data_IF_346242353482
#
_entry.id   IF_346242353482
#
_cell.length_a   1.000
_cell.length_b   1.000
_cell.length_c   1.000
_cell.angle_alpha   90.00
_cell.angle_beta   90.00
_cell.angle_gamma   90.00
#
_symmetry.space_group_name_H-M   'P 1'
#
loop_
_entity.id
_entity.type
_entity.pdbx_description
1 polymer ?
#
# COMPACT_ATOMS: atom_id res chain seq x y z
N UNK A 1 25.49 -5.28 4.11
CA UNK A 1 24.41 -6.56 3.75
C UNK A 1 23.74 -6.03 2.35
N UNK A 2 23.73 -6.77 1.44
CA UNK A 2 22.68 -6.50 0.20
C UNK A 2 21.32 -6.70 0.01
N UNK A 3 21.03 -5.44 -0.53
CA UNK A 3 19.46 -4.90 -0.34
C UNK A 3 18.82 -6.29 -1.19
N UNK A 4 17.78 -7.11 -0.53
CA UNK A 4 16.87 -8.00 -1.66
C UNK A 4 16.52 -7.72 -2.61
N UNK A 5 15.65 -8.54 -3.25
CA UNK A 5 14.69 -7.85 -4.71
C UNK A 5 13.34 -7.84 -4.04
N UNK A 6 12.60 -7.21 -3.98
CA UNK A 6 11.22 -6.94 -3.62
C UNK A 6 10.36 -6.91 -4.70
N UNK A 7 9.17 -7.89 -4.72
CA UNK A 7 7.75 -7.46 -5.64
C UNK A 7 6.82 -6.91 -4.68
N UNK A 8 6.14 -5.15 -4.87
CA UNK A 8 5.16 -4.78 -4.80
C UNK A 8 3.62 -5.20 -4.90
N UNK A 9 2.94 -5.08 -4.57
CA UNK A 9 1.74 -5.52 -4.77
C UNK A 9 0.55 -4.57 -4.41
N UNK A 10 0.17 -4.38 -5.94
CA UNK A 10 -0.98 -3.60 -6.16
C UNK A 10 -2.39 -3.65 -6.38
N UNK A 11 -3.56 -3.92 -5.55
CA UNK A 11 -4.70 -4.23 -6.17
C UNK A 11 -5.70 -2.98 -6.03
N UNK A 12 -6.19 -3.06 -7.48
CA UNK A 12 -6.71 -1.72 -8.05
C UNK A 12 -8.47 -2.17 -8.81
N UNK A 13 -9.31 -1.07 -8.67
CA UNK A 13 -10.38 -1.45 -8.75
C UNK A 13 -10.99 0.30 -9.37
N UNK A 14 -11.07 0.61 -10.35
CA UNK A 14 -11.48 2.21 -11.01
C UNK A 14 -10.90 3.21 -10.29
N UNK A 15 -9.92 3.37 -10.29
CA UNK A 15 -8.24 4.09 -9.73
C UNK A 15 -8.21 4.57 -10.32
N UNK A 16 -8.29 5.16 -11.78
CA UNK A 16 -7.34 5.56 -12.70
C UNK A 16 -6.70 6.91 -12.36
N UNK A 17 -7.71 7.84 -11.86
CA UNK A 17 -6.74 8.81 -10.89
C UNK A 17 -5.77 8.92 -10.20
N UNK A 18 -5.65 7.93 -9.50
CA UNK A 18 -4.32 7.76 -8.92
C UNK A 18 -3.34 6.99 -9.22
N UNK A 19 -2.96 7.09 -10.57
CA UNK A 19 -1.96 6.85 -11.28
C UNK A 19 -0.89 7.89 -11.03
N UNK A 20 -0.70 9.31 -10.95
CA UNK A 20 0.04 9.96 -10.88
C UNK A 20 0.16 9.90 -9.27
N UNK A 21 0.04 9.42 -8.44
CA UNK A 21 0.85 9.36 -6.90
C UNK A 21 0.98 7.67 -6.96
N UNK A 22 0.57 6.56 -7.83
CA UNK A 22 1.20 5.88 -7.19
C UNK A 22 2.94 5.32 -8.47
N UNK A 23 2.96 6.25 -9.94
CA UNK A 23 4.26 6.31 -9.82
C UNK A 23 5.31 7.57 -9.14
N UNK A 24 4.43 8.43 -8.48
CA UNK A 24 5.42 9.47 -7.36
C UNK A 24 5.66 8.25 -6.62
N UNK A 25 5.07 7.59 -5.57
CA UNK A 25 5.13 6.44 -5.09
C UNK A 25 6.53 5.80 -5.18
N UNK A 26 6.45 5.27 -6.39
CA UNK A 26 7.87 4.00 -6.62
C UNK A 26 8.56 5.29 -6.89
N UNK A 27 8.73 6.54 -7.93
CA UNK A 27 9.97 7.33 -8.25
C UNK A 27 10.13 7.85 -7.02
N UNK A 28 9.65 8.35 -5.97
CA UNK A 28 10.51 8.84 -4.55
C UNK A 28 11.06 7.80 -3.49
N UNK A 29 10.70 6.16 -3.91
CA UNK A 29 10.63 5.34 -3.07
C UNK A 29 12.42 5.21 -2.82
N UNK A 30 13.24 5.28 -1.41
CA UNK A 30 14.52 5.04 -1.15
C UNK A 30 15.05 3.54 -1.33
N UNK A 31 15.00 3.00 -2.71
CA UNK A 31 15.17 1.09 -2.94
C UNK A 31 15.59 1.64 -4.20
N UNK A 32 16.85 0.79 -4.58
CA UNK A 32 17.40 0.59 -6.11
C UNK A 32 16.45 0.16 -6.83
N UNK A 33 16.42 0.79 -7.75
CA UNK A 33 14.60 0.57 -8.55
C UNK A 33 14.96 -0.81 -9.61
N UNK A 34 16.06 -1.06 -9.76
CA UNK A 34 16.61 -2.25 -10.55
C UNK A 34 16.04 -3.88 -9.79
N UNK A 35 16.14 -3.31 -8.49
CA UNK A 35 15.72 -4.64 -7.29
C UNK A 35 14.09 -4.49 -7.01
N UNK A 36 12.90 -3.81 -7.77
CA UNK A 36 11.93 -3.82 -7.61
C UNK A 36 11.27 -4.40 -9.20
N UNK A 37 10.29 -5.37 -8.73
CA UNK A 37 8.98 -5.29 -9.33
C UNK A 37 7.65 -4.91 -8.96
N UNK A 38 7.18 -4.30 -9.64
CA UNK A 38 5.58 -4.01 -9.65
C UNK A 38 4.27 -4.66 -10.24
N UNK A 39 3.35 -5.10 -9.57
CA UNK A 39 2.58 -6.24 -10.06
C UNK A 39 1.18 -5.42 -9.27
N UNK A 40 0.14 -5.29 -10.86
CA UNK A 40 -1.09 -4.92 -10.53
C UNK A 40 -2.04 -5.51 -10.95
N UNK A 41 -3.04 -6.41 -10.03
CA UNK A 41 -3.90 -6.79 -9.95
C UNK A 41 -5.18 -5.99 -10.34
N UNK A 42 -5.72 -5.69 -11.59
CA UNK A 42 -6.90 -4.88 -11.63
C UNK A 42 -8.20 -5.91 -12.13
N UNK A 43 -9.01 -5.53 -11.57
CA UNK A 43 -10.91 -5.73 -12.40
C UNK A 43 -11.36 -4.84 -12.26
N UNK A 44 -10.87 -3.63 -12.52
CA UNK A 44 -11.85 -2.13 -12.56
C UNK A 44 -12.71 -2.46 -14.02
N UNK A 45 -13.89 -1.79 -14.76
CA UNK A 45 -13.93 -1.87 -15.43
C UNK A 45 -13.59 -0.36 -16.50
N UNK A 46 -13.12 0.54 -15.68
CA UNK A 46 -12.09 1.43 -16.31
C UNK A 46 -10.64 0.66 -15.77
N UNK A 47 -10.04 0.25 -17.07
CA UNK A 47 -8.72 -0.38 -17.06
C UNK A 47 -7.43 0.58 -16.23
N UNK A 48 -6.74 0.17 -15.68
CA UNK A 48 -5.60 0.91 -14.97
C UNK A 48 -4.57 1.34 -16.27
N UNK A 49 -4.61 0.22 -17.36
CA UNK A 49 -3.38 -0.04 -18.63
C UNK A 49 -4.68 -0.08 -19.74
N UNK A 50 -5.16 0.51 -20.66
CA UNK A 50 -6.30 0.67 -21.72
C UNK A 50 -6.05 0.10 -22.44
N UNK A 51 -4.40 0.55 -23.06
CA UNK A 51 -4.02 -0.20 -24.37
C UNK A 51 -2.43 -0.68 -24.07
N UNK A 52 -1.53 -1.30 -25.24
CA UNK A 52 -0.29 -1.74 -25.38
C UNK A 52 0.34 -0.58 -25.01
N UNK A 53 0.52 0.50 -25.97
CA UNK A 53 0.80 1.55 -25.71
C UNK A 53 1.01 2.82 -24.24
N UNK A 54 -0.07 2.75 -23.86
CA UNK A 54 -0.22 2.91 -22.44
C UNK A 54 0.71 2.25 -20.94
N UNK A 55 0.82 0.68 -21.53
CA UNK A 55 1.24 -0.18 -20.61
C UNK A 55 2.88 0.28 -21.17
N UNK A 56 3.50 0.20 -22.61
CA UNK A 56 4.54 1.19 -22.98
C UNK A 56 5.22 2.19 -21.86
N UNK A 57 4.07 3.61 -22.15
CA UNK A 57 4.49 4.34 -21.25
C UNK A 57 4.68 4.43 -20.11
N UNK A 58 3.84 3.77 -18.91
CA UNK A 58 3.87 3.33 -17.45
C UNK A 58 5.53 2.37 -17.57
N UNK A 59 6.04 1.48 -18.64
CA UNK A 59 6.86 0.90 -18.45
C UNK A 59 8.32 1.63 -18.11
N UNK A 60 7.87 2.93 -19.37
CA UNK A 60 9.11 4.01 -19.51
C UNK A 60 9.52 4.58 -18.52
N UNK A 61 8.43 5.07 -17.88
CA UNK A 61 8.10 6.05 -16.81
C UNK A 61 8.53 5.43 -15.32
N UNK A 62 8.71 4.14 -15.05
CA UNK A 62 8.84 3.42 -14.08
C UNK A 62 10.51 2.85 -14.46
N UNK A 63 10.92 2.77 -15.11
CA UNK A 63 11.95 1.88 -15.38
C UNK A 63 13.55 2.53 -14.71
N UNK A 64 13.82 2.00 -13.64
CA UNK A 64 13.99 0.12 -14.74
C UNK A 64 13.41 -0.95 -13.73
N UNK A 65 12.12 -0.84 -13.38
CA UNK A 65 11.29 -1.22 -12.38
C UNK A 65 10.48 -2.35 -13.27
N UNK A 66 10.24 -3.79 -12.70
CA UNK A 66 9.73 -4.61 -13.84
C UNK A 66 8.20 -4.31 -13.40
N UNK A 67 7.38 -4.02 -14.34
CA UNK A 67 5.99 -3.90 -14.80
C UNK A 67 5.19 -5.79 -15.21
N UNK A 68 4.28 -5.99 -14.37
CA UNK A 68 3.77 -7.15 -14.57
C UNK A 68 2.21 -6.41 -14.27
N UNK A 69 1.06 -6.24 -15.28
CA UNK A 69 0.19 -5.94 -14.68
C UNK A 69 -1.06 -7.13 -15.64
N UNK A 70 -2.38 -7.11 -14.75
CA UNK A 70 -3.14 -8.53 -14.81
C UNK A 70 -4.35 -7.60 -14.72
N UNK A 71 -5.18 -7.75 -15.93
CA UNK A 71 -6.21 -7.57 -15.76
C UNK A 71 -7.69 -8.53 -15.87
N UNK A 72 -8.71 -8.26 -15.16
CA UNK A 72 -9.57 -9.64 -14.92
C UNK A 72 -11.19 -8.98 -15.11
N UNK A 73 -12.11 -9.48 -16.05
CA UNK A 73 -13.26 -8.83 -16.09
C UNK A 73 -14.49 -9.04 -14.86
N UNK A 74 -14.31 -9.72 -13.91
CA UNK A 74 -15.15 -9.78 -12.63
C UNK A 74 -14.62 -8.91 -11.54
N UNK A 75 -14.93 -8.55 -10.87
CA UNK A 75 -14.34 -7.72 -9.53
C UNK A 75 -14.31 -8.77 -8.55
N UNK A 76 -13.51 -8.71 -7.92
CA UNK A 76 -13.25 -9.38 -7.03
C UNK A 76 -12.15 -9.10 -5.59
N UNK A 77 -12.63 -9.77 -4.59
CA UNK A 77 -12.84 -9.05 -3.12
C UNK A 77 -11.07 -8.78 -2.90
N UNK A 78 -10.26 -7.92 -2.22
CA UNK A 78 -8.79 -7.64 -2.05
C UNK A 78 -8.14 -8.55 -1.69
N UNK A 79 -8.30 -9.65 -0.64
CA UNK A 79 -7.53 -10.66 -0.38
C UNK A 79 -7.49 -11.69 -1.41
N UNK A 80 -8.45 -11.90 -2.30
CA UNK A 80 -8.53 -12.65 -3.39
C UNK A 80 -7.02 -12.22 -4.74
N UNK A 81 -7.02 -10.89 -4.87
CA UNK A 81 -6.02 -10.11 -5.00
C UNK A 81 -4.99 -9.84 -5.10
N UNK A 82 -4.65 -9.86 -3.45
CA UNK A 82 -3.23 -9.99 -2.80
C UNK A 82 -2.69 -11.34 -2.89
N UNK A 83 -3.56 -12.47 -2.96
CA UNK A 83 -3.19 -14.12 -2.97
C UNK A 83 -2.64 -14.40 -4.68
N UNK A 84 -3.51 -13.66 -5.62
CA UNK A 84 -2.84 -13.47 -6.97
C UNK A 84 -1.58 -13.09 -7.08
N UNK A 85 -1.96 -11.84 -6.55
CA UNK A 85 -0.26 -11.16 -7.03
C UNK A 85 0.90 -11.55 -6.22
N UNK A 86 0.80 -12.10 -5.00
CA UNK A 86 2.06 -13.00 -4.24
C UNK A 86 2.13 -14.08 -4.91
N UNK A 87 1.10 -15.37 -5.49
CA UNK A 87 1.38 -16.06 -6.55
C UNK A 87 2.24 -15.79 -7.65
N UNK A 88 1.80 -14.96 -8.19
CA UNK A 88 2.58 -14.14 -9.82
C UNK A 88 4.06 -13.32 -9.03
N UNK A 89 4.30 -13.00 -7.96
CA UNK A 89 5.61 -12.53 -7.40
C UNK A 89 6.38 -13.43 -7.94
N UNK A 90 7.97 -13.07 -8.97
CA UNK A 90 9.03 -13.25 -8.98
C UNK A 90 9.62 -13.86 -7.33
N UNK A 91 10.03 -12.62 -6.67
CA UNK A 91 10.58 -12.25 -5.69
C UNK A 91 10.47 -12.86 -4.35
N UNK A 92 11.12 -13.11 -3.32
CA UNK A 92 11.30 -13.75 -1.87
C UNK A 92 10.22 -12.84 -0.83
N UNK A 93 10.55 -11.45 -0.93
CA UNK A 93 9.84 -10.50 -0.34
C UNK A 93 9.03 -9.97 -1.10
N UNK A 94 7.64 -9.57 -0.64
CA UNK A 94 6.80 -9.14 -1.08
C UNK A 94 6.66 -7.68 -0.04
N UNK A 95 6.07 -6.69 -0.59
CA UNK A 95 5.53 -5.67 0.03
C UNK A 95 3.64 -4.86 -0.46
N UNK A 96 3.19 -5.04 0.28
CA UNK A 96 1.89 -3.99 0.03
C UNK A 96 2.33 -2.75 -0.85
N UNK A 97 0.88 -1.97 -1.63
CA UNK A 97 1.01 -0.63 -1.79
C UNK A 97 -0.28 -0.46 -2.44
N UNK A 98 -1.24 -0.43 -1.60
CA UNK A 98 -2.57 0.29 -2.15
C UNK A 98 -2.18 1.40 -2.78
N UNK A 99 -3.50 1.48 -3.89
CA UNK A 99 -3.43 2.68 -5.35
C UNK A 99 -3.45 3.88 -4.41
N UNK A 100 -4.60 4.52 -3.99
CA UNK A 100 -4.97 4.98 -2.90
C UNK A 100 -4.16 5.83 -1.90
N UNK A 101 -3.26 5.49 -1.75
CA UNK A 101 -2.58 6.02 -0.21
C UNK A 101 -1.45 6.25 -0.34
N UNK A 102 -0.83 7.44 0.18
CA UNK A 102 1.01 7.87 -0.36
C UNK A 102 1.78 7.38 0.73
N UNK A 103 2.82 6.70 -0.12
CA UNK A 103 4.01 5.66 0.38
C UNK A 103 5.12 6.91 0.74
N UNK A 104 6.24 6.55 1.91
CA UNK A 104 6.89 7.24 2.42
C UNK A 104 8.20 6.62 1.92
N UNK A 105 9.18 7.47 1.28
CA UNK A 105 9.99 6.76 0.49
C UNK A 105 11.19 5.85 1.38
N UNK A 106 11.17 6.08 2.62
CA UNK A 106 11.51 4.91 3.79
C UNK A 106 11.08 3.45 3.80
N UNK A 107 9.77 3.60 3.28
CA UNK A 107 8.68 2.42 3.74
C UNK A 107 9.18 1.00 3.68
N UNK A 108 10.40 1.15 2.05
CA UNK A 108 10.96 -0.42 1.68
C UNK A 108 12.18 -0.93 2.46
N UNK A 109 12.96 0.10 2.95
CA UNK A 109 13.94 0.06 3.46
C UNK A 109 13.72 0.25 5.48
N UNK A 110 12.92 0.89 5.78
CA UNK A 110 12.58 0.83 7.53
C UNK A 110 12.09 -0.79 7.51
N UNK A 111 11.07 -1.16 7.13
CA UNK A 111 10.04 -2.47 7.23
C UNK A 111 11.66 -3.85 6.85
N UNK A 112 12.37 -3.25 5.93
CA UNK A 112 13.46 -4.29 5.96
C UNK A 112 14.23 -4.57 6.77
N UNK A 113 14.62 -3.29 7.02
CA UNK A 113 15.53 -3.00 8.50
C UNK A 113 15.17 -3.55 9.76
N UNK A 114 13.98 -3.31 10.48
CA UNK A 114 12.79 -3.61 11.30
C UNK A 114 12.78 -5.38 10.99
N UNK A 115 12.66 -6.24 9.68
CA UNK A 115 12.14 -7.33 9.67
C UNK A 115 13.46 -8.06 10.08
N UNK A 116 15.22 -7.36 9.49
CA UNK A 116 16.34 -8.01 9.81
C UNK A 116 16.96 -7.76 11.38
N UNK A 117 16.48 -7.01 12.27
CA UNK A 117 16.31 -6.86 13.83
C UNK A 117 15.77 -7.62 14.48
N UNK A 118 14.55 -8.01 14.44
CA UNK A 118 13.56 -8.35 14.76
C UNK A 118 13.83 -10.13 14.27
N UNK A 119 14.26 -10.82 13.43
CA UNK A 119 14.41 -11.89 13.13
C UNK A 119 12.51 -12.23 12.68
N UNK A 120 11.69 -11.38 12.17
CA UNK A 120 10.80 -11.42 11.61
C UNK A 120 10.65 -11.71 10.09
N UNK A 121 9.32 -12.45 9.56
CA UNK A 121 8.68 -12.38 8.63
C UNK A 121 7.58 -12.03 7.82
N UNK A 122 7.00 -11.38 8.55
CA UNK A 122 5.88 -10.31 8.59
C UNK A 122 6.52 -8.77 9.53
N UNK A 123 6.43 -7.60 8.62
CA UNK A 123 6.29 -6.33 9.39
C UNK A 123 5.10 -5.40 8.53
N UNK A 124 5.02 -4.29 9.72
CA UNK A 124 3.26 -3.70 9.33
C UNK A 124 3.35 -2.71 10.54
N UNK A 125 2.66 -1.89 10.25
CA UNK A 125 2.04 -1.22 11.36
C UNK A 125 0.53 -1.06 11.78
N UNK A 126 0.33 -1.19 13.32
CA UNK A 126 -0.49 -1.62 13.78
C UNK A 126 -1.31 0.05 14.33
N UNK A 127 -0.61 1.27 13.70
CA UNK A 127 -0.81 2.57 13.49
C UNK A 127 -1.56 3.00 11.98
N UNK A 128 -2.45 3.73 12.14
CA UNK A 128 -2.78 4.35 10.58
C UNK A 128 -2.99 5.91 10.72
N UNK A 129 -2.47 6.68 10.08
CA UNK A 129 -2.37 7.90 9.88
C UNK A 129 -3.49 8.40 9.05
N UNK A 130 -4.06 8.77 9.02
CA UNK A 130 -4.99 9.58 8.02
C UNK A 130 -5.05 11.21 7.46
N UNK A 131 -5.09 11.57 6.30
CA UNK A 131 -5.04 12.89 5.81
C UNK A 131 -6.32 12.99 5.21
N UNK A 132 -6.74 13.93 5.30
CA UNK A 132 -8.21 14.79 5.18
C UNK A 132 -8.01 16.09 3.78
N UNK A 133 -7.74 15.87 2.62
CA UNK A 133 -7.64 16.98 1.54
C UNK A 133 -8.89 17.71 2.04
N UNK A 134 -10.05 17.58 2.04
CA UNK A 134 -11.47 18.52 2.35
C UNK A 134 -11.51 18.68 3.72
N UNK A 135 -10.94 18.93 4.63
CA UNK A 135 -11.09 19.33 5.67
C UNK A 135 -9.12 19.99 6.04
N UNK A 136 -8.71 20.89 5.26
CA UNK A 136 -7.16 21.68 5.11
C UNK A 136 -6.14 20.85 5.77
N UNK A 137 -6.46 19.44 4.79
CA UNK A 137 -5.47 18.71 4.94
C UNK A 137 -4.84 18.21 6.41
N UNK A 138 -6.12 18.28 7.31
CA UNK A 138 -6.09 17.50 8.66
C UNK A 138 -5.67 16.35 8.59
N UNK A 139 -4.78 16.13 9.70
CA UNK A 139 -3.81 14.50 9.88
C UNK A 139 -4.65 14.12 11.24
N UNK A 140 -4.68 12.80 11.25
CA UNK A 140 -5.49 12.02 12.19
C UNK A 140 -4.43 10.51 12.44
N UNK A 141 -4.45 10.39 14.04
CA UNK A 141 -3.97 8.99 13.83
C UNK A 141 -4.97 8.13 14.91
N UNK A 142 -4.94 6.76 14.50
CA UNK A 142 -5.45 5.55 15.62
C UNK A 142 -4.28 4.46 15.63
N UNK A 143 -4.22 4.22 16.93
CA UNK A 143 -3.50 2.84 16.92
C UNK A 143 -4.26 1.84 17.73
N UNK A 144 -4.35 0.64 17.29
CA UNK A 144 -4.54 -0.31 17.63
C UNK A 144 -3.56 -1.14 18.83
N UNK A 145 -3.92 -1.83 20.04
CA UNK A 145 -3.04 -2.32 21.06
C UNK A 145 -2.54 -3.54 20.66
N UNK A 146 -2.99 -3.99 19.79
CA UNK A 146 -2.65 -5.84 19.33
C UNK A 146 -2.36 -5.96 18.38
N UNK A 147 -0.85 -6.64 18.10
CA UNK A 147 -0.09 -6.89 17.14
C UNK A 147 -0.54 -7.56 16.32
N UNK A 148 -1.58 -7.94 16.38
CA UNK A 148 -2.59 -8.93 15.03
C UNK A 148 -3.69 -7.58 14.41
N UNK A 149 -3.32 -6.48 14.75
CA UNK A 149 -4.49 -5.70 14.10
C UNK A 149 -3.17 -4.45 13.21
N UNK A 150 -2.75 -5.37 12.17
CA UNK A 150 -1.60 -4.74 11.07
C UNK A 150 -2.34 -4.31 10.46
N UNK A 151 -2.20 -2.68 9.70
CA UNK A 151 -2.90 -2.04 8.10
C UNK A 151 -2.29 -3.15 7.27
N UNK A 152 -3.08 -3.22 6.13
CA UNK A 152 -2.68 -4.56 5.14
C UNK A 152 -2.09 -3.63 4.24
N UNK A 153 -2.44 -2.73 3.66
CA UNK A 153 -1.24 -1.79 3.04
C UNK A 153 0.16 -1.64 3.43
N UNK A 154 0.76 -1.79 4.96
CA UNK A 154 1.73 -1.20 5.31
C UNK A 154 2.76 -2.73 5.25
N UNK A 155 1.57 -3.68 5.36
CA UNK A 155 2.72 -5.18 5.30
C UNK A 155 4.08 -5.30 3.74
N UNK A 156 4.97 -6.06 4.75
CA UNK A 156 6.28 -6.42 4.24
C UNK A 156 6.31 -7.79 4.69
N UNK A 157 6.20 -8.94 3.92
CA UNK A 157 6.52 -10.01 4.57
C UNK A 157 7.52 -11.06 3.32
N UNK A 158 7.83 -11.95 3.85
CA UNK A 158 8.50 -13.39 2.93
C UNK A 158 7.16 -14.62 2.05
N UNK A 159 7.48 -14.43 1.20
CA UNK A 159 6.71 -16.07 0.62
C UNK A 159 6.33 -16.88 1.66
N UNK A 160 7.98 -16.94 2.06
CA UNK A 160 7.56 -17.84 3.13
C UNK A 160 6.33 -17.84 4.52
N UNK A 161 6.37 -16.80 4.86
CA UNK A 161 5.66 -16.60 5.96
C UNK A 161 4.02 -16.51 5.18
N UNK A 162 3.99 -16.03 4.15
CA UNK A 162 2.51 -15.99 3.31
C UNK A 162 2.24 -17.45 2.79
N UNK A 163 3.02 -18.51 2.48
CA UNK A 163 2.77 -20.07 2.03
C UNK A 163 2.63 -20.60 3.81
N UNK A 164 3.26 -20.53 5.11
CA UNK A 164 2.91 -20.77 6.03
C UNK A 164 1.69 -20.60 6.96
N UNK A 165 1.20 -18.97 6.36
CA UNK A 165 -0.02 -18.53 6.99
C UNK A 165 -1.36 -18.83 5.98
N UNK A 166 -1.22 -19.55 4.89
CA UNK A 166 -2.47 -20.19 4.17
C UNK A 166 -2.51 -18.63 3.15
N UNK A 167 -1.61 -17.31 3.24
CA UNK A 167 -2.41 -16.13 2.28
C UNK A 167 -3.22 -15.75 3.01
N UNK A 168 -3.59 -14.54 2.64
CA UNK A 168 -4.86 -13.73 3.00
C UNK A 168 -6.17 -14.13 2.82
N UNK A 169 -6.91 -13.51 4.31
CA UNK A 169 -8.90 -14.34 4.02
C UNK A 169 -9.29 -13.73 2.61
N UNK A 170 -10.35 -14.28 2.07
CA UNK A 170 -11.16 -14.15 0.77
C UNK A 170 -12.14 -13.04 0.84
N UNK A 171 -11.55 -12.28 1.42
CA UNK A 171 -12.76 -10.47 1.68
C UNK A 171 -12.12 -9.48 1.33
N UNK A 172 -12.78 -8.11 1.84
CA UNK A 172 -12.39 -6.87 1.57
C UNK A 172 -12.39 -6.02 2.40
N UNK A 173 -12.38 -6.47 3.84
CA UNK A 173 -11.87 -5.88 4.66
C UNK A 173 -11.17 -6.70 5.96
N UNK A 174 -10.21 -6.76 6.42
CA UNK A 174 -9.56 -7.37 7.69
C UNK A 174 -9.23 -8.67 6.84
N UNK A 175 -8.87 -8.39 5.79
CA UNK A 175 -8.13 -9.95 5.27
C UNK A 175 -6.30 -10.19 5.12
N UNK A 176 -6.19 -9.14 5.97
CA UNK A 176 -4.82 -9.38 6.68
C UNK A 176 -4.40 -10.27 7.89
N UNK A 177 -5.90 -10.43 8.56
CA UNK A 177 -5.69 -10.97 10.41
C UNK A 177 -5.18 -12.61 10.02
N UNK A 178 -5.87 -12.96 8.84
CA UNK A 178 -5.27 -14.35 8.39
C UNK A 178 -3.60 -14.78 8.24
N UNK A 179 -3.01 -13.28 8.01
CA UNK A 179 -1.31 -13.27 7.71
C UNK A 179 -0.58 -13.34 9.03
N UNK A 180 -1.82 -12.96 10.31
CA UNK A 180 -0.73 -12.51 11.18
C UNK A 180 -1.68 -13.81 12.96
N UNK A 181 -2.82 -14.23 12.74
CA UNK A 181 -3.40 -15.28 13.24
C UNK A 181 -2.60 -16.62 13.12
N UNK A 182 -2.16 -17.24 14.32
CA UNK A 182 -1.59 -18.47 14.75
C UNK A 182 -0.22 -18.80 14.68
N UNK A 183 0.47 -17.34 14.55
CA UNK A 183 2.04 -17.27 14.28
C UNK A 183 1.98 -16.98 15.94
N UNK A 184 2.87 -18.25 16.79
CA UNK A 184 3.44 -17.16 17.99
C UNK A 184 4.18 -15.91 17.64
N UNK A 185 3.76 -15.31 18.58
CA UNK A 185 4.33 -13.87 17.90
C UNK A 185 6.06 -13.12 17.66
N UNK A 186 7.01 -14.13 17.87
CA UNK A 186 8.08 -14.09 17.39
C UNK A 186 8.67 -14.12 15.98
N UNK A 187 6.95 -13.66 15.00
CA UNK A 187 8.07 -13.34 13.00
C UNK A 187 6.77 -12.41 12.98
N UNK A 188 6.40 -11.60 13.86
CA UNK A 188 5.46 -10.37 13.41
C UNK A 188 6.50 -9.15 14.24
N UNK A 189 6.69 -8.40 13.48
CA UNK A 189 7.37 -7.12 13.89
C UNK A 189 6.39 -5.83 13.59
N UNK A 190 6.27 -4.85 14.53
CA UNK A 190 5.82 -3.65 14.30
C UNK A 190 6.35 -2.50 13.76
N UNK A 191 6.43 -1.58 12.67
CA UNK A 191 6.99 -0.54 12.47
C UNK A 191 6.05 0.61 12.72
N UNK A 192 6.91 1.92 13.01
CA UNK A 192 6.10 3.06 12.57
C UNK A 192 5.22 3.19 11.44
N UNK A 193 4.26 4.16 11.42
CA UNK A 193 3.37 4.04 9.95
C UNK A 193 3.96 5.37 9.38
N UNK A 194 4.58 6.01 10.34
CA UNK A 194 5.49 7.43 9.67
C UNK A 194 6.64 7.21 8.63
N UNK A 195 6.80 6.07 8.97
CA UNK A 195 7.83 5.10 8.13
C UNK A 195 7.57 4.75 6.79
N UNK A 196 5.95 4.31 7.01
CA UNK A 196 5.23 3.43 5.75
C UNK A 196 4.33 4.65 4.63
N UNK A 197 2.97 4.76 5.40
CA UNK A 197 2.19 5.07 4.45
C UNK A 197 1.10 6.39 5.32
N UNK A 198 0.10 7.05 4.42
CA UNK A 198 -0.08 8.07 4.99
C UNK A 198 -1.56 7.55 3.91
N UNK A 199 -2.82 7.32 4.68
CA UNK A 199 -3.96 6.68 4.01
C UNK A 199 -4.65 8.29 3.30
N UNK A 200 -4.88 8.51 2.37
CA UNK A 200 -5.68 9.68 1.99
C UNK A 200 -7.28 9.03 1.68
N UNK A 201 -7.97 10.12 2.85
CA UNK A 201 -9.47 10.30 2.60
C UNK A 201 -10.23 10.84 1.53
N UNK A 202 -10.54 9.55 1.12
CA UNK A 202 -11.82 10.17 -0.14
C UNK A 202 -13.02 9.33 -0.19
N UNK A 203 -14.19 9.75 -0.78
CA UNK A 203 -15.74 9.08 -0.89
C UNK A 203 -15.09 7.69 -1.54
N UNK A 204 -14.35 7.16 -2.29
CA UNK A 204 -14.43 6.10 -2.84
C UNK A 204 -12.98 5.06 -1.76
N UNK A 205 -13.22 5.09 -0.66
CA UNK A 205 -12.21 4.56 -0.08
C UNK A 205 -12.84 3.10 0.40
N UNK A 206 -12.63 1.80 0.55
CA UNK A 206 -13.21 1.17 1.14
C UNK A 206 -14.06 0.61 2.39
N UNK A 207 -13.56 1.80 3.08
CA UNK A 207 -13.44 1.53 4.76
C UNK A 207 -13.81 3.19 4.18
N UNK A 208 -15.13 3.80 5.05
CA UNK A 208 -15.10 5.36 5.07
C UNK A 208 -14.03 6.15 6.16
N UNK A 209 -13.04 6.74 5.91
CA UNK A 209 -12.40 7.09 6.83
C UNK A 209 -13.02 8.69 7.02
N UNK A 210 -14.17 9.01 6.92
CA UNK A 210 -14.77 10.06 7.80
C UNK A 210 -14.77 9.91 9.37
N UNK A 211 -15.18 8.81 9.27
CA UNK A 211 -15.11 7.70 10.77
C UNK A 211 -13.92 8.33 12.44
N UNK A 212 -12.43 8.73 11.32
CA UNK A 212 -11.49 8.67 12.12
C UNK A 212 -11.33 10.30 11.62
N UNK A 213 -12.23 11.11 11.26
CA UNK A 213 -11.94 13.05 11.43
C UNK A 213 -11.69 13.34 12.46
N UNK A 214 -12.64 12.69 13.63
CA UNK A 214 -12.45 13.72 15.35
C UNK A 214 -11.27 12.65 16.59
N UNK A 215 -10.34 11.66 15.63
CA UNK A 215 -9.28 10.82 16.40
C UNK A 215 -8.31 11.92 16.84
N UNK A 216 -7.25 10.96 17.26
CA UNK A 216 -6.16 12.10 17.59
C UNK A 216 -5.53 12.94 16.32
N UNK A 217 -5.81 14.42 16.80
CA UNK A 217 -4.96 15.49 15.53
C UNK A 217 -3.21 15.61 15.73
N UNK A 218 -2.87 15.09 14.63
CA UNK A 218 -1.78 15.25 14.83
C UNK A 218 -0.73 15.65 13.66
N UNK A 219 -1.55 17.17 13.64
CA UNK A 219 -1.18 18.21 12.07
C UNK A 219 -0.13 18.62 12.26
N UNK A 220 0.26 18.95 13.12
CA UNK A 220 1.23 19.89 13.97
C UNK A 220 2.63 18.95 14.12
N UNK A 221 2.40 17.40 14.36
CA UNK A 221 3.48 16.26 14.42
C UNK A 221 4.26 16.07 13.20
N UNK A 222 3.13 15.67 12.19
CA UNK A 222 3.78 15.25 10.99
C UNK A 222 4.42 16.60 10.06
N UNK A 223 5.81 15.78 9.50
CA UNK A 223 6.46 16.82 8.43
C UNK A 223 5.75 16.45 6.61
N UNK A 224 5.03 17.23 6.76
CA UNK A 224 3.87 17.85 5.56
C UNK A 224 5.05 18.14 4.09
N UNK A 225 6.51 18.10 4.31
CA UNK A 225 7.59 18.21 3.32
C UNK A 225 7.52 17.47 2.30
N UNK A 226 7.56 16.06 2.57
CA UNK A 226 7.38 14.84 2.32
C UNK A 226 5.95 14.52 1.30
N UNK A 227 4.91 15.32 1.68
CA UNK A 227 3.59 15.01 0.91
C UNK A 227 3.21 16.16 -0.25
N UNK A 228 3.32 15.73 -1.86
CA UNK A 228 2.50 15.79 -2.56
C UNK A 228 1.20 16.93 -2.52
N UNK A 229 0.87 17.88 -1.78
CA UNK A 229 -0.32 18.37 -1.45
C UNK A 229 -0.82 19.08 -2.44
N UNK A 230 -0.38 19.56 -3.55
CA UNK A 230 -0.70 19.84 -5.19
C UNK A 230 -0.98 18.65 -5.95
N UNK A 231 -0.20 17.41 -5.86
CA UNK A 231 -0.46 16.54 -6.89
C UNK A 231 -2.13 15.50 -6.00
N UNK A 232 -2.31 15.44 -4.80
CA UNK A 232 -3.40 15.10 -3.80
C UNK A 232 -4.75 15.92 -4.38
N UNK A 233 -4.46 17.58 -4.55
CA UNK A 233 -5.26 18.33 -5.15
C UNK A 233 -5.83 18.16 -6.53
N UNK A 234 -4.62 17.99 -7.27
CA UNK A 234 -4.98 17.55 -8.80
C UNK A 234 -5.44 16.50 -8.69
N UNK A 235 -5.49 15.06 -7.97
CA UNK A 235 -6.26 13.87 -8.21
C UNK A 235 -7.79 13.98 -7.96
N UNK A 236 -8.01 14.62 -6.50
CA UNK A 236 -8.96 14.61 -5.94
C UNK A 236 -9.96 15.75 -6.44
N UNK A 237 -9.67 16.99 -7.55
CA UNK A 237 -10.00 17.97 -7.70
C UNK A 237 -11.57 17.55 -9.00
N UNK A 238 -11.63 16.66 -8.81
CA UNK A 238 -13.00 16.18 -9.30
C UNK A 238 -13.94 16.10 -8.22
N UNK A 239 -15.54 16.53 -8.11
CA UNK A 239 -16.15 16.84 -6.54
C UNK A 239 -16.48 15.47 -6.89
N UNK A 240 -16.45 14.48 -7.63
CA UNK A 240 -17.04 13.04 -7.10
C UNK A 240 -16.30 12.50 -5.89
N UNK A 241 -14.71 13.10 -5.81
CA UNK A 241 -14.21 12.20 -4.32
C UNK A 241 -14.22 13.59 -3.40
N UNK A 242 -14.66 14.36 -3.28
CA UNK A 242 -14.57 15.41 -2.18
C UNK A 242 -15.68 15.45 -1.32
N UNK A 243 -16.33 14.68 -0.84
CA UNK A 243 -17.34 14.68 0.18
C UNK A 243 -17.23 16.20 0.97
N UNK A 244 -18.55 17.09 0.47
CA UNK A 244 -18.61 18.32 0.78
C UNK A 244 -19.71 18.35 2.24
#
# INVERSE_FOLDING_TARGET
MELPYISICTPTYNRNNFIPLMLSNLAKMDYPKHKLEWIIDDDGTDKFIKSPEDLKQVKKVIAPIQLKYFWYPKKRTIGVKRNNMVKKATHKIIACMDTDDMYMSTYLKRSLDKMREEGASLVGSNQMIFIYPHNNFKITAIACESKRQIHEASMLFTKKHFNAMGGFAKNSQGEGASMVDGMGGNRVALTQITDCLICIAHKGNTVDKEQFIDTEDITEQVDLSPIDIELIKDILCDEEYIKV
#
